data_IF_532929586584
#
_entry.id   IF_532929586584
#
_cell.length_a   1.000
_cell.length_b   1.000
_cell.length_c   1.000
_cell.angle_alpha   90.00
_cell.angle_beta   90.00
_cell.angle_gamma   90.00
#
_symmetry.space_group_name_H-M   'P 1'
#
loop_
_entity.id
_entity.type
_entity.pdbx_description
1 polymer ?
#
# COMPACT_ATOMS: atom_id res chain seq x y z
N UNK A 1 -3.82 -18.28 -1.20
CA UNK A 1 -4.23 -16.82 -1.84
C UNK A 1 -2.94 -16.06 -1.27
N UNK A 2 -1.80 -15.84 -1.98
CA UNK A 2 -0.89 -15.10 -1.80
C UNK A 2 -0.79 -13.69 -1.77
N UNK A 3 -1.75 -13.21 -2.69
CA UNK A 3 -1.59 -11.51 -2.63
C UNK A 3 -1.97 -11.18 -1.48
N UNK A 4 -0.99 -9.96 -1.38
CA UNK A 4 -0.95 -8.55 -0.46
C UNK A 4 -1.88 -7.41 -0.91
N UNK A 5 -2.67 -6.86 -0.38
CA UNK A 5 -3.24 -5.35 -1.26
C UNK A 5 -3.20 -4.61 0.41
N UNK A 6 -2.91 -3.49 -0.22
CA UNK A 6 -2.55 -2.34 0.92
C UNK A 6 -3.41 -0.96 0.83
N UNK A 7 -4.12 -0.40 1.15
CA UNK A 7 -5.36 0.87 1.64
C UNK A 7 -4.30 1.66 2.41
N UNK A 8 -4.12 2.79 1.41
CA UNK A 8 -4.06 4.04 2.63
C UNK A 8 -5.10 5.35 2.10
N UNK A 9 -4.81 5.93 3.23
CA UNK A 9 -6.02 6.77 3.49
C UNK A 9 -5.01 7.95 3.57
N UNK A 10 -5.40 9.38 3.16
CA UNK A 10 -4.09 10.16 2.89
C UNK A 10 -5.21 11.64 3.46
N UNK A 11 -4.78 12.19 4.21
CA UNK A 11 -5.33 13.73 4.47
C UNK A 11 -4.02 14.38 4.21
N UNK A 12 -4.13 15.70 3.44
CA UNK A 12 -3.62 16.35 3.14
C UNK A 12 -3.58 17.90 4.68
N UNK A 13 -1.75 17.89 4.78
CA UNK A 13 -1.85 18.94 5.35
C UNK A 13 -1.81 20.51 4.72
N UNK A 14 -2.09 21.50 5.33
CA UNK A 14 -2.20 22.57 4.24
C UNK A 14 -0.99 22.97 3.63
N UNK A 15 -1.41 23.52 2.34
CA UNK A 15 -0.06 23.90 1.67
C UNK A 15 0.85 22.93 1.02
N UNK A 16 0.26 21.59 1.60
CA UNK A 16 1.52 20.52 1.04
C UNK A 16 1.13 19.46 -0.01
N UNK A 17 -0.47 19.73 -0.93
CA UNK A 17 -0.30 18.68 -1.70
C UNK A 17 0.57 18.78 -2.95
N UNK A 18 1.16 19.68 -3.44
CA UNK A 18 2.02 19.97 -4.48
C UNK A 18 3.28 18.77 -3.87
N UNK A 19 3.55 18.93 -3.02
CA UNK A 19 4.63 18.10 -2.54
C UNK A 19 4.71 16.96 -2.39
N UNK A 20 3.25 16.53 -1.41
CA UNK A 20 2.93 15.04 -2.11
C UNK A 20 3.04 14.56 -3.49
N UNK A 21 2.26 15.42 -4.04
CA UNK A 21 2.35 14.83 -5.21
C UNK A 21 3.68 14.67 -6.19
N UNK A 22 5.04 15.19 -6.00
CA UNK A 22 5.96 15.04 -6.49
C UNK A 22 6.81 14.11 -5.98
N UNK A 23 6.27 13.51 -4.50
CA UNK A 23 6.95 12.59 -4.02
C UNK A 23 6.64 11.21 -4.52
N UNK A 24 5.02 11.28 -4.81
CA UNK A 24 4.45 9.66 -5.71
C UNK A 24 4.53 9.90 -6.95
N UNK A 25 4.67 11.14 -7.50
CA UNK A 25 5.71 10.88 -8.93
C UNK A 25 6.85 10.56 -8.72
N UNK A 26 7.31 10.33 -7.59
CA UNK A 26 9.03 9.59 -7.37
C UNK A 26 8.63 8.09 -6.92
N UNK A 27 8.15 7.86 -6.71
CA UNK A 27 7.62 6.71 -5.86
C UNK A 27 6.89 5.78 -6.92
N UNK A 28 6.36 6.06 -7.52
CA UNK A 28 5.47 5.58 -8.99
C UNK A 28 7.08 5.29 -10.03
N UNK A 29 7.78 6.13 -9.94
CA UNK A 29 8.60 6.00 -10.87
C UNK A 29 9.82 4.41 -10.51
N UNK A 30 9.93 4.85 -9.29
CA UNK A 30 10.84 3.45 -8.65
C UNK A 30 9.81 2.28 -8.44
N UNK A 31 8.70 2.25 -8.64
CA UNK A 31 8.14 0.85 -8.56
C UNK A 31 7.69 0.78 -10.03
N UNK A 32 7.94 1.77 -10.95
CA UNK A 32 8.02 0.90 -12.56
C UNK A 32 9.14 0.19 -12.35
N UNK A 33 10.58 0.62 -12.28
CA UNK A 33 11.57 0.31 -12.74
C UNK A 33 12.32 -0.84 -11.99
N UNK A 34 11.89 -0.34 -10.39
CA UNK A 34 12.30 -1.69 -9.35
C UNK A 34 11.37 -2.30 -9.04
N UNK A 35 10.50 -1.99 -8.62
CA UNK A 35 9.62 -3.55 -8.12
C UNK A 35 9.01 -4.27 -8.96
N UNK A 36 9.54 -5.85 -8.48
CA UNK A 36 9.10 -6.82 -9.35
C UNK A 36 7.92 -7.87 -9.14
N UNK A 37 7.31 -7.50 -8.34
CA UNK A 37 6.01 -8.21 -8.08
C UNK A 37 5.24 -7.25 -7.49
N UNK A 38 4.82 -6.05 -7.37
CA UNK A 38 4.16 -4.90 -7.55
C UNK A 38 2.67 -5.41 -8.83
N UNK A 39 2.00 -5.51 -8.59
CA UNK A 39 0.68 -5.90 -9.59
C UNK A 39 -0.11 -4.67 -10.49
N UNK A 40 -0.57 -3.76 -8.62
CA UNK A 40 -1.18 -2.35 -8.71
C UNK A 40 -0.52 -1.29 -8.01
N UNK A 41 -1.07 -0.26 -8.31
CA UNK A 41 -0.27 0.82 -7.63
C UNK A 41 -0.94 1.77 -8.29
N UNK A 42 -2.15 2.12 -7.66
CA UNK A 42 -2.47 3.67 -8.16
C UNK A 42 -3.28 4.27 -6.46
N UNK A 43 -3.29 5.52 -7.22
CA UNK A 43 -3.56 7.00 -6.36
C UNK A 43 -4.87 7.45 -6.39
N UNK A 44 -5.94 7.80 -6.03
CA UNK A 44 -6.99 8.68 -6.17
C UNK A 44 -7.49 9.90 -5.83
N UNK A 45 -7.67 10.88 -5.87
CA UNK A 45 -7.70 12.18 -5.13
C UNK A 45 -9.93 11.93 -5.16
N UNK A 46 -10.00 12.74 -4.27
CA UNK A 46 -11.50 12.84 -3.64
C UNK A 46 -11.58 14.41 -4.49
N UNK A 47 -13.28 14.56 -4.74
CA UNK A 47 -13.33 15.76 -5.70
C UNK A 47 -12.59 16.88 -5.28
N UNK A 48 -12.58 17.34 -4.22
CA UNK A 48 -11.53 18.69 -4.25
C UNK A 48 -9.92 18.47 -3.55
N UNK A 49 -9.64 17.15 -3.68
CA UNK A 49 -8.31 16.92 -3.22
C UNK A 49 -7.79 17.36 -1.77
N UNK A 50 -8.38 17.07 -1.32
CA UNK A 50 -8.13 17.36 0.07
C UNK A 50 -7.43 15.94 0.88
N UNK A 51 -8.26 14.62 -0.40
CA UNK A 51 -7.59 13.27 0.25
C UNK A 51 -6.79 12.62 -0.75
N UNK A 52 -6.69 11.74 -0.84
CA UNK A 52 -6.67 10.39 -1.65
C UNK A 52 -6.29 9.13 -1.03
N UNK A 53 -7.03 7.88 -1.65
CA UNK A 53 -6.21 6.63 -1.60
C UNK A 53 -5.41 6.11 -2.48
N UNK A 54 -4.54 5.54 -1.70
CA UNK A 54 -3.32 4.98 -2.79
C UNK A 54 -3.98 3.59 -2.35
N UNK A 55 -4.03 2.66 -3.48
CA UNK A 55 -4.22 1.30 -3.65
C UNK A 55 -2.93 0.56 -4.19
N UNK A 56 -2.67 -0.64 -3.40
CA UNK A 56 -1.49 -1.37 -3.65
C UNK A 56 -1.79 -3.21 -3.68
N UNK A 57 -1.25 -3.51 -4.50
CA UNK A 57 -1.81 -5.29 -4.70
C UNK A 57 0.02 -5.63 -4.96
N UNK A 58 0.09 -6.72 -4.41
CA UNK A 58 1.24 -7.50 -4.80
C UNK A 58 1.27 -8.75 -4.37
N UNK A 59 2.11 -9.20 -5.80
CA UNK A 59 1.98 -10.87 -6.11
C UNK A 59 2.22 -11.87 -4.58
N UNK A 60 2.87 -11.22 -3.89
CA UNK A 60 3.17 -12.06 -2.46
C UNK A 60 3.55 -11.04 -1.57
N UNK A 61 4.06 -11.70 -0.55
CA UNK A 61 4.50 -11.17 0.84
C UNK A 61 5.75 -10.35 0.42
N UNK A 62 7.07 -11.56 -0.27
CA UNK A 62 7.91 -10.68 -0.65
C UNK A 62 8.05 -9.68 -1.10
N UNK A 63 7.11 -9.89 -2.69
CA UNK A 63 6.92 -8.54 -3.18
C UNK A 63 6.69 -7.49 -2.67
N UNK A 64 5.62 -7.55 -1.65
CA UNK A 64 5.26 -6.15 -0.74
C UNK A 64 6.73 -5.45 -0.06
N UNK A 65 7.41 -6.58 0.40
CA UNK A 65 8.49 -6.34 1.10
C UNK A 65 9.67 -5.97 0.41
N UNK A 66 9.87 -5.96 -0.59
CA UNK A 66 10.84 -5.51 -2.00
C UNK A 66 9.94 -3.99 -2.38
N UNK A 67 8.89 -3.59 -2.10
CA UNK A 67 8.42 -2.49 -2.58
C UNK A 67 8.76 -1.59 -1.31
N UNK A 68 8.24 -2.08 -0.24
CA UNK A 68 8.34 -1.26 1.07
C UNK A 68 10.40 -1.10 1.14
N UNK A 69 11.39 -1.86 0.73
CA UNK A 69 12.47 -1.57 1.06
C UNK A 69 12.50 -0.61 -0.63
N UNK A 70 11.98 -0.85 -1.32
CA UNK A 70 12.14 0.19 -2.40
C UNK A 70 11.97 1.89 -2.24
N UNK A 71 11.16 2.17 -1.45
CA UNK A 71 9.94 3.32 -1.36
C UNK A 71 10.30 3.95 -0.09
N UNK A 72 11.19 3.07 0.99
CA UNK A 72 11.18 3.21 1.96
C UNK A 72 12.13 4.79 2.14
N UNK A 73 12.98 5.50 1.67
CA UNK A 73 13.55 6.29 1.98
C UNK A 73 12.30 7.84 1.56
N UNK A 74 11.51 7.30 0.71
CA UNK A 74 10.43 8.43 0.30
C UNK A 74 9.52 8.77 1.83
N UNK A 75 8.92 7.51 2.84
CA UNK A 75 8.23 7.40 4.01
C UNK A 75 8.26 8.90 4.69
N UNK A 76 9.56 9.15 5.58
CA UNK A 76 9.78 10.35 6.27
C UNK A 76 9.17 11.25 5.63
N UNK A 77 9.39 11.61 4.22
CA UNK A 77 9.23 12.90 3.71
C UNK A 77 7.54 13.20 3.39
N UNK A 78 6.77 11.75 2.99
CA UNK A 78 5.65 11.40 2.79
C UNK A 78 5.10 12.26 4.03
N UNK A 79 5.16 11.43 5.40
CA UNK A 79 4.39 11.57 6.46
C UNK A 79 4.53 13.00 7.08
N UNK A 80 5.57 13.96 6.75
CA UNK A 80 5.42 15.55 6.66
C UNK A 80 4.12 16.07 5.89
N UNK A 81 3.50 15.42 4.71
CA UNK A 81 2.95 16.15 3.71
C UNK A 81 1.50 15.90 4.34
N UNK A 82 1.41 14.63 5.09
CA UNK A 82 -0.45 14.33 5.13
C UNK A 82 -0.35 13.50 6.68
N UNK A 83 -1.28 13.16 6.93
CA UNK A 83 -2.10 12.12 8.15
C UNK A 83 -2.33 11.20 7.10
N UNK A 84 -1.70 9.81 7.29
CA UNK A 84 -1.84 8.62 6.60
C UNK A 84 -2.50 7.34 7.91
N UNK A 85 -3.34 6.80 7.50
CA UNK A 85 -3.52 5.64 7.84
C UNK A 85 -3.83 4.50 6.59
N UNK A 86 -3.94 3.48 7.22
CA UNK A 86 -3.87 2.19 6.16
C UNK A 86 -4.33 0.97 6.76
N UNK A 87 -4.83 0.10 5.82
CA UNK A 87 -5.08 -1.24 6.19
C UNK A 87 -4.13 -2.18 5.05
N UNK A 88 -3.73 -3.50 5.76
CA UNK A 88 -3.11 -4.14 4.97
C UNK A 88 -3.73 -5.65 4.90
N UNK A 89 -4.30 -6.27 3.25
CA UNK A 89 -5.31 -7.02 3.03
C UNK A 89 -4.52 -8.35 2.61
N UNK A 90 -4.60 -9.64 3.34
CA UNK A 90 -4.41 -10.47 3.24
C UNK A 90 -3.55 -11.50 4.38
N UNK A 91 -2.43 -12.91 4.04
CA UNK A 91 -2.07 -13.37 4.90
C UNK A 91 -0.62 -13.31 4.81
N UNK A 92 -0.10 -12.04 5.32
CA UNK A 92 1.39 -11.70 5.59
C UNK A 92 2.49 -12.86 5.82
N UNK A 93 3.57 -13.00 5.51
CA UNK A 93 4.51 -13.58 6.08
C UNK A 93 4.69 -13.46 7.38
N UNK A 94 5.71 -13.93 8.36
CA UNK A 94 6.10 -13.81 9.52
C UNK A 94 6.85 -12.24 9.53
N UNK A 95 7.66 -12.27 8.65
CA UNK A 95 8.24 -10.84 9.01
C UNK A 95 7.34 -9.57 8.76
N UNK A 96 6.57 -9.63 7.71
CA UNK A 96 5.85 -8.77 7.59
C UNK A 96 4.96 -8.31 8.93
N UNK A 97 4.48 -9.81 9.59
CA UNK A 97 3.45 -9.43 10.84
C UNK A 97 4.56 -8.97 11.62
N UNK A 98 5.79 -9.35 11.65
CA UNK A 98 6.74 -8.73 13.56
C UNK A 98 6.60 -7.32 12.62
N UNK A 99 6.90 -6.34 11.48
CA UNK A 99 6.75 -5.49 11.38
C UNK A 99 4.88 -4.13 11.68
N UNK A 100 4.42 -5.25 12.34
CA UNK A 100 2.79 -4.76 11.80
C UNK A 100 2.73 -4.44 13.85
N UNK A 101 3.88 -3.06 14.38
CA UNK A 101 4.03 -3.05 15.51
C UNK A 101 3.01 -2.09 16.49
N UNK A 102 2.23 -1.23 15.25
CA UNK A 102 1.84 0.18 15.72
C UNK A 102 0.17 -0.16 15.58
N UNK A 103 -0.45 0.73 15.65
CA UNK A 103 -1.90 0.93 15.05
C UNK A 103 -2.00 1.18 13.69
N UNK A 104 -1.39 1.39 12.80
CA UNK A 104 -1.16 1.65 11.18
C UNK A 104 0.01 0.96 10.91
N UNK A 105 -0.37 -0.07 9.65
CA UNK A 105 -1.35 0.14 9.16
C UNK A 105 -1.93 -1.49 9.94
N UNK A 106 -3.32 -1.44 9.89
CA UNK A 106 -4.46 -2.22 10.45
C UNK A 106 -4.65 -3.69 9.47
N UNK A 107 -4.13 -5.43 9.98
CA UNK A 107 -4.22 -5.91 9.38
C UNK A 107 -5.57 -6.61 9.01
N UNK A 108 -6.03 -7.23 8.25
CA UNK A 108 -7.15 -7.63 7.62
C UNK A 108 -7.05 -9.23 6.76
N UNK A 109 -7.32 -10.16 7.64
CA UNK A 109 -6.79 -11.29 7.34
C UNK A 109 -8.26 -11.76 5.85
N UNK A 110 -7.94 -12.66 5.17
CA UNK A 110 -8.96 -13.36 4.38
C UNK A 110 -10.03 -13.92 4.92
N UNK A 111 -11.32 -13.83 4.77
CA UNK A 111 -12.61 -14.83 4.86
C UNK A 111 -12.76 -15.41 3.59
N UNK A 112 -13.60 -14.83 3.11
CA UNK A 112 -13.74 -15.36 1.33
C UNK A 112 -13.92 -14.53 0.39
N UNK A 113 -13.62 -14.92 -0.59
CA UNK A 113 -13.57 -14.25 -1.69
C UNK A 113 -13.97 -15.27 -3.14
N UNK A 114 -14.60 -14.12 -3.57
CA UNK A 114 -15.41 -14.96 -5.37
C UNK A 114 -14.06 -15.95 -6.15
N UNK A 115 -12.91 -15.13 -5.79
CA UNK A 115 -11.69 -15.95 -7.14
C UNK A 115 -11.35 -16.68 -6.11
N UNK A 116 -11.82 -17.31 -4.59
CA UNK A 116 -11.63 -18.71 -4.34
C UNK A 116 -12.01 -19.66 -5.57
N UNK A 117 -10.92 -21.13 -5.36
CA UNK A 117 -11.71 -21.83 -6.13
C UNK A 117 -12.91 -22.97 -5.10
N UNK A 118 -13.94 -23.22 -5.92
CA UNK A 118 -14.92 -24.09 -5.19
C UNK A 118 -14.02 -25.28 -4.80
N UNK A 119 -13.62 -25.77 -3.62
CA UNK A 119 -13.32 -27.27 -3.11
C UNK A 119 -13.79 -28.21 -3.71
N UNK A 120 -15.42 -28.16 -3.83
CA UNK A 120 -16.16 -29.00 -3.69
C UNK A 120 -15.98 -29.35 -4.93
N UNK A 121 -15.59 -28.50 -5.96
CA UNK A 121 -15.64 -29.13 -7.27
C UNK A 121 -14.18 -30.31 -7.30
N UNK A 122 -14.17 -30.71 -6.39
CA UNK A 122 -12.76 -31.88 -6.11
C UNK A 122 -13.60 -32.76 -5.58
#
# INVERSE_FOLDING_TARGET
MKEIKGLARVKFLPGKLEEWKRLTEQAMEIVRTKDKGTLQYEIFFNADESEAIVFERYRDSDAALEHFANIGHLMAPLMETATITGELLGDPNEQIRRNLTGDQPKLFTPWIALSDEQPAAK
#
